data_IF_780948545912
#
_entry.id   IF_780948545912
#
_cell.length_a   1.000
_cell.length_b   1.000
_cell.length_c   1.000
_cell.angle_alpha   90.00
_cell.angle_beta   90.00
_cell.angle_gamma   90.00
#
_symmetry.space_group_name_H-M   'P 1'
#
loop_
_entity.id
_entity.type
_entity.pdbx_description
1 polymer ?
#
# COMPACT_ATOMS: atom_id res chain seq x y z
N UNK A 1 21.01 11.93 -8.24
CA UNK A 1 20.98 10.82 -7.89
C UNK A 1 20.50 9.67 -9.01
N UNK A 2 19.69 10.50 -9.87
CA UNK A 2 18.31 10.06 -10.67
C UNK A 2 19.36 9.65 -12.23
N UNK A 3 20.47 10.33 -12.69
CA UNK A 3 21.54 9.71 -13.39
C UNK A 3 21.91 8.24 -12.72
N UNK A 4 22.32 8.15 -11.36
CA UNK A 4 22.76 6.53 -11.10
C UNK A 4 21.35 5.61 -10.90
N UNK A 5 20.48 5.91 -10.65
CA UNK A 5 19.09 5.49 -10.90
C UNK A 5 18.93 4.67 -12.02
N UNK A 6 18.82 5.74 -13.33
CA UNK A 6 18.95 5.20 -14.45
C UNK A 6 19.67 4.00 -14.76
N UNK A 7 21.15 4.06 -14.30
CA UNK A 7 22.22 3.54 -14.63
C UNK A 7 21.01 1.72 -13.77
N UNK A 8 21.02 1.89 -12.31
CA UNK A 8 20.45 0.40 -12.22
C UNK A 8 19.34 0.40 -12.76
N UNK A 9 18.71 1.34 -13.38
CA UNK A 9 17.68 0.09 -13.87
C UNK A 9 17.97 -0.22 -15.74
N UNK A 10 19.12 0.39 -16.03
CA UNK A 10 19.38 -0.61 -17.25
C UNK A 10 20.13 -1.84 -17.02
N UNK A 11 20.87 -1.52 -16.41
CA UNK A 11 21.15 -3.13 -15.73
C UNK A 11 20.66 -4.34 -15.46
N UNK A 12 19.67 -3.50 -15.30
CA UNK A 12 18.67 -4.50 -14.44
C UNK A 12 17.73 -5.27 -15.52
N UNK A 13 18.26 -7.45 -15.38
CA UNK A 13 17.48 -8.00 -16.48
C UNK A 13 16.11 -8.13 -15.95
N UNK A 14 15.62 -7.78 -14.90
CA UNK A 14 14.14 -8.41 -14.62
C UNK A 14 13.42 -7.64 -15.37
N UNK A 15 12.29 -8.00 -16.00
CA UNK A 15 11.02 -7.47 -16.43
C UNK A 15 9.69 -7.16 -15.49
N UNK A 16 10.13 -7.73 -13.92
CA UNK A 16 8.78 -7.12 -13.18
C UNK A 16 10.05 -6.50 -11.73
N UNK A 17 9.39 -5.88 -11.52
CA UNK A 17 10.27 -4.78 -10.41
C UNK A 17 9.23 -4.54 -9.24
N UNK A 18 9.86 -4.46 -7.94
CA UNK A 18 9.45 -3.42 -6.91
C UNK A 18 10.62 -2.31 -6.18
N UNK A 19 9.36 -1.45 -6.22
CA UNK A 19 9.98 -0.10 -5.65
C UNK A 19 10.40 0.23 -4.07
N UNK A 20 11.64 0.87 -3.47
CA UNK A 20 11.51 1.38 -2.57
C UNK A 20 11.22 3.29 -2.50
N UNK A 21 10.52 3.70 -1.51
CA UNK A 21 11.20 5.22 -1.72
C UNK A 21 11.13 5.23 -0.16
N UNK A 22 12.84 5.86 -0.31
CA UNK A 22 13.23 6.14 1.30
C UNK A 22 13.80 7.74 0.82
N UNK A 23 14.24 8.18 2.19
CA UNK A 23 14.40 9.92 2.40
C UNK A 23 15.70 10.67 1.37
N UNK A 24 16.24 9.05 1.36
CA UNK A 24 17.66 9.53 0.24
C UNK A 24 18.15 8.32 -0.65
N UNK A 25 16.88 7.78 -1.30
CA UNK A 25 17.30 7.18 -2.36
C UNK A 25 17.83 5.40 -1.92
N UNK A 26 18.33 5.54 -0.95
CA UNK A 26 19.12 4.37 -0.47
C UNK A 26 18.81 3.24 0.29
N UNK A 27 19.16 2.11 -0.12
CA UNK A 27 18.17 0.50 0.74
C UNK A 27 18.33 0.85 2.09
N UNK A 28 17.59 0.22 2.28
CA UNK A 28 17.07 -0.03 4.05
C UNK A 28 16.44 -1.53 4.68
N UNK A 29 16.83 -1.64 6.00
CA UNK A 29 16.78 -3.03 6.03
C UNK A 29 15.38 -3.59 5.63
N UNK A 30 15.06 -5.12 5.43
CA UNK A 30 13.52 -5.68 4.79
C UNK A 30 12.67 -5.45 6.63
N UNK A 31 11.40 -4.64 6.06
CA UNK A 31 11.05 -4.60 6.81
C UNK A 31 9.51 -6.19 6.74
N UNK A 32 9.26 -6.49 8.04
CA UNK A 32 8.44 -7.55 7.86
C UNK A 32 7.36 -6.47 7.56
N UNK A 33 6.26 -7.57 6.95
CA UNK A 33 5.18 -7.70 6.17
C UNK A 33 4.35 -8.55 7.00
N UNK A 34 2.52 -7.41 7.31
CA UNK A 34 1.89 -7.48 8.15
C UNK A 34 0.92 -8.92 8.00
N UNK A 35 0.86 -9.22 7.52
CA UNK A 35 0.25 -10.72 6.43
C UNK A 35 0.84 -12.02 7.37
N UNK A 36 -0.62 -12.54 8.22
CA UNK A 36 0.11 -13.81 8.75
C UNK A 36 -0.31 -14.92 7.77
N UNK A 37 -0.62 -15.06 7.19
CA UNK A 37 -1.58 -16.02 6.53
C UNK A 37 -1.12 -16.28 5.00
N UNK A 38 -1.24 -15.41 3.85
CA UNK A 38 -0.36 -15.13 2.17
C UNK A 38 1.17 -15.57 2.44
N UNK A 39 0.94 -16.92 1.49
CA UNK A 39 2.60 -17.42 0.95
C UNK A 39 2.72 -16.22 -0.06
N UNK A 40 2.14 -15.00 -0.51
CA UNK A 40 2.32 -14.21 -1.20
C UNK A 40 3.03 -13.32 -0.61
N UNK A 41 2.93 -12.88 1.08
CA UNK A 41 3.69 -12.50 2.07
C UNK A 41 4.99 -12.54 2.32
N UNK A 42 5.56 -14.34 1.62
CA UNK A 42 6.77 -14.52 1.56
C UNK A 42 7.92 -13.69 0.59
N UNK A 43 7.43 -13.25 -0.24
CA UNK A 43 8.37 -12.47 -1.43
C UNK A 43 8.13 -11.09 -1.58
N UNK A 44 7.77 -10.25 -0.50
CA UNK A 44 7.58 -8.61 -0.04
C UNK A 44 9.16 -8.81 0.79
N UNK A 45 10.19 -8.19 0.23
CA UNK A 45 11.22 -8.02 1.59
C UNK A 45 12.36 -7.04 1.18
N UNK A 46 12.50 -7.24 -0.59
CA UNK A 46 13.97 -5.98 -0.81
C UNK A 46 12.97 -6.05 -2.35
N UNK A 47 12.92 -4.49 -2.19
CA UNK A 47 13.24 -3.57 -3.50
C UNK A 47 14.40 -3.27 -4.59
N UNK A 48 13.86 -3.85 -5.80
CA UNK A 48 14.94 -3.70 -6.91
C UNK A 48 15.73 -2.61 -6.91
N UNK A 49 14.57 -1.57 -6.67
CA UNK A 49 15.08 -0.23 -6.79
C UNK A 49 14.85 1.13 -5.41
N UNK A 50 15.76 1.48 -5.43
CA UNK A 50 15.07 2.38 -4.06
C UNK A 50 15.23 4.46 -4.91
N UNK A 51 14.35 4.64 -4.93
CA UNK A 51 13.68 6.36 -5.17
C UNK A 51 14.16 7.41 -4.09
N UNK A 52 14.85 8.31 -3.97
CA UNK A 52 14.38 9.57 -3.43
C UNK A 52 13.15 10.26 -3.66
N UNK A 53 11.99 11.05 -2.53
CA UNK A 53 10.94 11.53 -3.06
C UNK A 53 10.89 12.36 -4.28
N UNK A 54 12.34 13.20 -4.70
CA UNK A 54 12.51 14.09 -5.50
C UNK A 54 12.36 13.44 -6.99
N UNK A 55 12.76 11.96 -6.76
CA UNK A 55 13.14 10.96 -8.11
C UNK A 55 11.49 10.56 -8.40
N UNK A 56 10.57 10.41 -7.75
CA UNK A 56 8.83 10.43 -7.85
C UNK A 56 8.70 11.74 -8.68
N UNK A 57 8.93 12.83 -8.55
CA UNK A 57 8.32 13.45 -10.00
C UNK A 57 9.54 14.14 -10.92
N UNK A 58 10.99 13.19 -11.36
CA UNK A 58 11.20 13.47 -13.09
C UNK A 58 10.39 12.47 -13.71
N UNK A 59 9.98 13.11 -14.66
CA UNK A 59 9.14 12.37 -15.97
C UNK A 59 9.72 11.66 -16.43
N UNK A 60 11.39 12.02 -16.83
CA UNK A 60 11.85 11.09 -17.65
C UNK A 60 12.37 9.68 -17.02
N UNK A 61 12.51 9.41 -16.01
CA UNK A 61 12.71 8.37 -14.87
C UNK A 61 11.38 7.42 -14.58
N UNK A 62 10.09 8.77 -14.56
CA UNK A 62 9.09 7.23 -14.65
C UNK A 62 8.67 7.19 -15.96
N UNK A 63 9.36 7.84 -16.99
CA UNK A 63 8.54 7.03 -18.81
C UNK A 63 9.32 5.82 -18.07
N UNK A 64 10.45 5.65 -17.79
CA UNK A 64 11.64 4.15 -18.36
C UNK A 64 10.92 3.62 -17.58
N UNK A 65 10.81 4.11 -16.11
CA UNK A 65 10.11 2.88 -15.29
C UNK A 65 8.78 2.24 -15.95
N UNK A 66 7.97 2.61 -16.49
CA UNK A 66 6.83 2.62 -17.56
C UNK A 66 7.11 0.95 -18.55
N UNK A 67 8.50 1.31 -18.82
CA UNK A 67 8.70 0.01 -19.43
C UNK A 67 9.05 -1.65 -18.41
N UNK A 68 8.78 -1.17 -17.26
CA UNK A 68 8.82 -2.51 -16.63
C UNK A 68 7.75 -3.23 -16.04
N UNK A 69 7.10 -4.17 -15.62
CA UNK A 69 5.94 -4.27 -14.95
C UNK A 69 6.71 -4.01 -13.39
N UNK A 70 5.65 -2.97 -12.61
CA UNK A 70 5.41 -2.69 -11.00
C UNK A 70 4.87 -3.44 -10.50
N UNK A 71 5.21 -4.10 -9.86
CA UNK A 71 4.22 -5.02 -9.14
C UNK A 71 4.42 -4.86 -7.52
N UNK A 72 5.13 -4.38 -7.42
CA UNK A 72 5.22 -3.40 -5.69
C UNK A 72 5.47 -2.28 -5.55
N UNK A 73 5.13 -1.49 -4.30
CA UNK A 73 5.78 -0.02 -3.91
C UNK A 73 5.71 0.31 -2.89
N UNK A 74 7.23 0.53 -1.91
CA UNK A 74 6.70 0.40 -0.44
C UNK A 74 7.62 2.12 -0.09
N UNK A 75 6.78 2.32 0.32
CA UNK A 75 7.00 3.97 0.69
C UNK A 75 7.22 3.86 2.38
N UNK A 76 8.37 4.54 2.49
CA UNK A 76 9.02 4.59 4.17
C UNK A 76 9.79 5.75 4.16
N UNK A 77 8.79 6.78 3.66
CA UNK A 77 9.30 8.32 4.02
C UNK A 77 7.91 9.54 3.75
N UNK A 78 7.54 10.54 4.37
CA UNK A 78 6.50 11.00 3.83
C UNK A 78 6.46 11.55 2.54
N UNK A 79 5.48 11.29 1.57
CA UNK A 79 5.55 12.13 0.52
C UNK A 79 4.08 13.35 0.70
N UNK A 80 4.17 14.30 -0.37
CA UNK A 80 3.26 14.85 -0.60
C UNK A 80 2.69 14.68 -1.70
N UNK A 81 2.74 14.27 -2.60
CA UNK A 81 1.97 13.60 -4.01
C UNK A 81 2.87 11.71 -3.84
N UNK A 82 1.77 11.50 -4.14
CA UNK A 82 1.69 9.80 -4.74
C UNK A 82 1.09 9.86 -6.16
N UNK A 83 0.48 10.39 -6.74
CA UNK A 83 -0.23 10.66 -8.35
C UNK A 83 1.06 9.80 -9.81
N UNK A 84 1.96 9.74 -8.86
CA UNK A 84 3.14 8.89 -9.51
C UNK A 84 2.48 7.11 -9.67
N UNK A 85 2.43 6.73 -8.62
CA UNK A 85 1.54 5.12 -8.61
C UNK A 85 0.96 5.08 -9.46
N UNK A 86 -0.33 6.16 -10.19
CA UNK A 86 -1.22 5.66 -10.86
C UNK A 86 -0.47 5.45 -12.52
N UNK A 87 1.23 5.71 -12.56
CA UNK A 87 1.72 5.31 -13.82
C UNK A 87 1.64 3.86 -13.95
N UNK A 88 1.84 2.71 -12.79
CA UNK A 88 2.13 1.33 -12.64
C UNK A 88 0.62 0.49 -12.24
N UNK A 89 -0.30 0.48 -13.50
CA UNK A 89 -1.34 -0.60 -13.53
C UNK A 89 -1.32 -1.80 -12.76
N UNK A 90 -0.61 -2.59 -13.19
CA UNK A 90 -0.09 -3.43 -12.31
C UNK A 90 0.37 -3.77 -10.84
N UNK A 91 0.59 -2.55 -10.26
CA UNK A 91 0.79 -2.12 -8.85
C UNK A 91 0.14 -3.41 -8.47
N UNK A 92 0.60 -4.61 -6.99
CA UNK A 92 -0.25 -5.66 -6.39
C UNK A 92 -0.08 -5.34 -5.24
N UNK A 93 1.04 -4.60 -4.80
CA UNK A 93 1.26 -4.48 -3.37
C UNK A 93 1.57 -3.38 -3.12
N UNK A 94 1.19 -2.35 -2.49
CA UNK A 94 1.70 -1.39 -1.91
C UNK A 94 1.32 -1.21 -0.36
N UNK A 95 2.72 -0.53 0.01
CA UNK A 95 2.73 -0.03 1.78
C UNK A 95 3.37 1.32 2.11
N UNK A 96 2.51 2.06 3.06
CA UNK A 96 3.01 3.40 3.25
C UNK A 96 3.56 3.31 4.38
N UNK A 97 4.41 3.60 4.69
CA UNK A 97 4.65 3.68 6.30
C UNK A 97 4.51 4.87 6.95
N UNK A 98 4.66 6.00 6.25
CA UNK A 98 4.02 7.36 6.56
C UNK A 98 3.28 7.82 6.06
N UNK A 99 2.23 7.67 6.41
CA UNK A 99 1.19 8.02 5.34
C UNK A 99 0.32 9.61 5.90
N UNK A 100 0.78 10.56 7.15
CA UNK A 100 0.72 11.64 7.85
C UNK A 100 -0.06 12.61 6.46
N UNK A 101 1.30 12.31 5.46
CA UNK A 101 0.37 13.70 4.20
C UNK A 101 -0.30 12.84 2.89
N UNK A 102 -0.85 12.16 3.92
CA UNK A 102 -1.70 10.98 2.26
C UNK A 102 -3.27 11.07 2.63
N UNK A 103 -3.75 12.23 2.15
CA UNK A 103 -5.10 12.86 2.37
C UNK A 103 -5.97 12.32 1.26
N UNK A 104 -5.44 11.44 0.29
CA UNK A 104 -6.84 10.84 -0.91
C UNK A 104 -5.84 9.54 -1.09
N UNK A 105 -6.86 8.36 -1.54
CA UNK A 105 -6.02 7.45 -2.63
C UNK A 105 -6.79 7.26 -3.86
N UNK A 106 -6.68 8.72 -4.21
CA UNK A 106 -7.43 9.01 -5.77
C UNK A 106 -6.66 8.05 -7.57
N UNK A 107 -5.22 7.91 -6.66
CA UNK A 107 -4.21 7.35 -7.55
C UNK A 107 -5.19 5.54 -7.67
N UNK A 108 -5.22 5.50 -6.27
CA UNK A 108 -5.56 3.86 -6.73
C UNK A 108 -6.64 3.34 -7.55
N UNK A 109 -7.60 4.39 -7.73
CA UNK A 109 -8.54 4.28 -9.05
C UNK A 109 -7.80 3.94 -9.99
N UNK A 110 -6.58 3.83 -10.58
CA UNK A 110 -6.07 3.36 -11.88
C UNK A 110 -4.99 2.18 -11.37
N UNK A 111 -5.34 1.85 -10.44
CA UNK A 111 -4.41 0.42 -9.87
C UNK A 111 -5.23 -0.72 -10.09
N UNK A 112 -5.50 -1.65 -11.04
CA UNK A 112 -6.50 -2.43 -11.33
C UNK A 112 -6.19 -3.92 -10.55
N UNK A 113 -4.86 -4.03 -10.15
CA UNK A 113 -4.61 -5.46 -9.95
C UNK A 113 -4.03 -5.21 -8.39
N UNK A 114 -4.74 -4.20 -7.72
CA UNK A 114 -4.18 -3.68 -6.16
C UNK A 114 -4.76 -5.07 -5.42
N UNK A 115 -4.11 -5.83 -4.89
CA UNK A 115 -4.47 -6.98 -3.93
C UNK A 115 -3.99 -6.88 -2.86
N UNK A 116 -3.07 -6.05 -2.45
CA UNK A 116 -2.44 -6.14 -0.88
C UNK A 116 -2.35 -4.07 -0.45
N UNK A 117 -3.16 -3.74 0.59
CA UNK A 117 -2.80 -1.98 0.96
C UNK A 117 -2.44 -2.45 2.27
N UNK A 118 -1.24 -1.67 2.82
CA UNK A 118 -0.84 -1.40 3.86
C UNK A 118 -0.83 0.12 4.09
N UNK A 119 -1.29 0.48 5.07
CA UNK A 119 -0.91 2.13 5.38
C UNK A 119 -0.40 2.10 6.96
N UNK A 120 0.05 2.96 6.92
CA UNK A 120 0.70 3.54 8.43
C UNK A 120 0.38 5.01 8.29
N UNK A 121 -0.36 5.27 9.63
CA UNK A 121 -0.24 6.68 10.40
C UNK A 121 -0.84 7.72 9.24
N UNK A 122 -1.96 7.01 8.79
CA UNK A 122 -2.84 7.98 7.80
C UNK A 122 -4.15 8.41 8.05
N UNK A 123 -4.44 9.60 8.07
CA UNK A 123 -5.98 9.93 8.09
C UNK A 123 -7.17 9.95 6.58
N UNK A 124 -8.02 9.35 6.74
CA UNK A 124 -8.78 9.31 5.34
C UNK A 124 -9.83 9.53 5.67
N UNK A 125 -10.87 9.81 4.68
CA UNK A 125 -12.30 9.82 4.70
C UNK A 125 -13.28 8.45 4.70
N UNK A 126 -12.36 8.21 3.68
CA UNK A 126 -13.01 6.45 3.42
C UNK A 126 -11.75 5.38 2.39
N UNK A 127 -12.10 4.58 1.92
CA UNK A 127 -11.53 3.67 1.72
C UNK A 127 -12.14 3.38 -0.09
N UNK A 128 -12.85 3.70 -0.29
CA UNK A 128 -13.74 3.68 -1.68
C UNK A 128 -12.91 3.86 -3.08
N UNK A 129 -11.91 4.82 -2.91
CA UNK A 129 -11.10 5.15 -4.24
C UNK A 129 -9.69 3.97 -4.28
N UNK A 130 -9.51 3.16 -3.64
CA UNK A 130 -8.60 2.37 -3.52
C UNK A 130 -9.89 0.79 -3.44
N UNK A 131 -10.71 0.56 -3.02
CA UNK A 131 -11.89 0.00 -3.11
C UNK A 131 -13.21 0.60 -3.81
N UNK A 132 -13.38 0.40 -5.13
CA UNK A 132 -14.94 0.81 -5.46
C UNK A 132 -15.67 -0.10 -5.20
N UNK A 133 -16.97 -0.17 -4.64
CA UNK A 133 -17.80 -1.21 -5.15
C UNK A 133 -18.13 -2.26 -6.00
N UNK A 134 -18.07 -1.11 -7.20
CA UNK A 134 -18.53 -2.26 -8.43
C UNK A 134 -17.64 -2.58 -8.90
N UNK A 135 -16.07 -2.45 -8.82
CA UNK A 135 -14.71 -2.90 -9.54
C UNK A 135 -14.35 -4.14 -9.40
N UNK A 136 -14.95 -4.92 -8.33
CA UNK A 136 -14.52 -6.55 -7.66
C UNK A 136 -15.89 -7.65 -7.77
N UNK A 137 -15.15 -8.66 -8.45
CA UNK A 137 -15.75 -10.10 -7.90
C UNK A 137 -15.57 -10.64 -6.67
N UNK A 138 -16.26 -11.39 -6.18
CA UNK A 138 -16.23 -12.27 -4.92
C UNK A 138 -14.90 -12.90 -5.16
N UNK A 139 -14.15 -12.92 -5.51
CA UNK A 139 -13.04 -14.26 -6.08
C UNK A 139 -11.68 -13.28 -5.59
N UNK A 140 -11.35 -12.06 -5.63
CA UNK A 140 -10.28 -11.71 -5.44
C UNK A 140 -9.84 -11.84 -3.87
N UNK A 141 -8.50 -11.98 -3.87
CA UNK A 141 -7.68 -11.94 -2.58
C UNK A 141 -6.83 -10.93 -2.24
N UNK A 142 -7.78 -9.94 -1.57
CA UNK A 142 -7.51 -8.70 -0.96
C UNK A 142 -7.00 -9.08 0.36
N UNK A 143 -5.95 -8.35 0.25
CA UNK A 143 -5.52 -7.74 2.10
C UNK A 143 -5.52 -6.50 2.59
N UNK A 144 -5.88 -6.01 3.60
CA UNK A 144 -5.91 -4.76 3.84
C UNK A 144 -5.80 -4.58 5.59
N UNK A 145 -4.62 -3.56 5.49
CA UNK A 145 -3.52 -3.62 6.71
C UNK A 145 -3.80 -2.26 7.05
N UNK A 146 -4.38 -1.79 8.29
CA UNK A 146 -4.15 -0.49 8.61
C UNK A 146 -3.50 -0.12 10.16
N UNK A 147 -2.34 0.46 10.13
CA UNK A 147 -1.74 0.62 11.56
C UNK A 147 -1.65 2.09 12.36
N UNK A 148 -2.00 2.49 13.04
CA UNK A 148 -2.33 3.48 13.60
C UNK A 148 -2.81 5.10 12.62
N UNK A 149 -3.96 4.24 11.50
CA UNK A 149 -4.81 4.80 10.26
C UNK A 149 -6.03 5.24 11.33
N UNK A 150 -6.85 6.69 10.56
CA UNK A 150 -7.61 6.88 11.13
C UNK A 150 -8.80 6.67 9.77
N UNK A 151 -9.64 5.85 9.90
CA UNK A 151 -10.94 6.46 8.78
C UNK A 151 -11.62 6.43 9.26
N UNK A 152 -12.35 7.67 8.58
CA UNK A 152 -14.32 8.36 9.07
C UNK A 152 -14.84 7.20 8.81
N UNK A 153 -15.02 6.83 7.14
CA UNK A 153 -15.83 6.00 6.88
C UNK A 153 -16.01 4.20 6.63
N UNK A 154 -15.16 4.08 7.76
CA UNK A 154 -14.56 2.32 7.20
C UNK A 154 -16.06 1.30 6.68
N UNK A 155 -16.95 1.49 6.85
CA UNK A 155 -18.05 0.93 6.48
C UNK A 155 -18.30 1.11 5.01
N UNK A 156 -17.97 2.58 4.21
CA UNK A 156 -18.22 2.41 2.75
C UNK A 156 -17.58 1.56 1.43
N UNK A 157 -16.58 1.08 1.95
CA UNK A 157 -16.10 -0.56 1.61
C UNK A 157 -17.06 -1.36 1.60
N UNK A 158 -17.79 -1.61 2.49
CA UNK A 158 -18.74 -2.61 2.41
C UNK A 158 -19.76 -3.12 1.45
N UNK A 159 -19.54 -4.07 1.11
CA UNK A 159 -20.72 -4.18 -0.03
C UNK A 159 -20.13 -5.88 -0.46
N UNK A 160 -21.94 -6.70 -0.98
CA UNK A 160 -21.61 -7.49 -1.01
C UNK A 160 -20.63 -8.81 -2.03
N UNK A 161 -19.85 -7.34 -3.01
CA UNK A 161 -19.30 -7.45 -4.09
C UNK A 161 -17.37 -7.56 -3.61
N UNK A 162 -17.36 -6.65 -1.88
CA UNK A 162 -16.12 -7.04 -1.54
C UNK A 162 -15.74 -7.49 -0.43
N UNK A 163 -14.81 -8.30 -0.85
CA UNK A 163 -14.37 -9.34 0.15
C UNK A 163 -12.51 -9.13 0.39
N UNK A 164 -12.28 -9.23 1.58
CA UNK A 164 -10.97 -8.80 1.99
C UNK A 164 -10.91 -10.58 2.63
N UNK A 165 -9.38 -11.48 2.28
CA UNK A 165 -9.15 -12.59 2.54
C UNK A 165 -8.29 -12.21 3.98
N UNK A 166 -7.93 -11.07 4.04
CA UNK A 166 -7.00 -10.58 5.71
C UNK A 166 -7.63 -8.86 5.64
N UNK A 167 -8.44 -8.45 6.78
CA UNK A 167 -8.33 -7.11 7.27
C UNK A 167 -8.09 -7.15 8.27
N UNK A 168 -6.88 -6.59 8.34
CA UNK A 168 -5.73 -6.76 10.25
C UNK A 168 -5.74 -4.59 10.42
N UNK A 169 -6.76 -4.50 11.86
CA UNK A 169 -6.76 -3.33 12.23
C UNK A 169 -5.64 -2.76 13.49
N UNK A 170 -4.66 -2.34 13.49
CA UNK A 170 -3.97 -1.87 14.74
C UNK A 170 -4.40 -0.42 14.66
N UNK A 171 -5.65 -0.17 15.51
CA UNK A 171 -5.65 1.29 16.22
C UNK A 171 -4.90 1.59 17.03
N UNK A 172 -4.58 3.12 17.10
CA UNK A 172 -3.78 4.10 17.73
C UNK A 172 -4.15 4.02 18.92
N UNK A 173 -5.25 3.62 19.59
CA UNK A 173 -6.09 3.33 20.98
C UNK A 173 -6.92 2.76 20.95
N UNK A 174 -7.45 2.25 21.72
CA UNK A 174 -8.62 0.83 21.60
C UNK A 174 -9.62 1.64 21.76
N UNK A 175 -11.02 1.40 20.32
CA UNK A 175 -12.37 2.20 20.17
C UNK A 175 -12.79 0.98 19.98
N UNK A 176 -14.02 0.24 20.86
CA UNK A 176 -15.05 -0.68 20.33
C UNK A 176 -16.02 0.04 19.66
N UNK A 177 -16.19 1.02 19.09
CA UNK A 177 -17.58 1.75 18.60
C UNK A 177 -16.12 1.30 17.00
N UNK A 178 -15.20 1.49 16.76
CA UNK A 178 -14.60 1.75 15.64
C UNK A 178 -14.33 0.23 15.38
N UNK A 179 -14.25 -0.61 15.61
CA UNK A 179 -14.14 -2.11 16.25
C UNK A 179 -15.81 -2.66 15.58
N UNK A 180 -16.77 -2.14 15.82
CA UNK A 180 -17.82 -2.42 15.60
C UNK A 180 -18.31 -2.06 13.80
N UNK A 181 -17.55 -0.83 13.35
CA UNK A 181 -17.84 -0.33 12.32
C UNK A 181 -17.29 -1.27 11.67
N UNK A 182 -15.70 -1.48 11.92
CA UNK A 182 -14.86 -2.79 11.06
C UNK A 182 -15.61 -4.14 10.67
N UNK A 183 -16.38 -4.51 11.65
CA UNK A 183 -16.89 -5.36 11.32
C UNK A 183 -17.82 -5.63 10.35
N UNK A 184 -18.17 -4.49 10.19
CA UNK A 184 -19.58 -4.63 8.84
C UNK A 184 -18.57 -4.39 7.79
N UNK A 185 -17.40 -4.66 7.10
CA UNK A 185 -16.51 -4.92 6.41
C UNK A 185 -16.36 -6.60 6.21
N UNK A 186 -16.52 -7.39 4.81
CA UNK A 186 -16.49 -8.70 4.61
C UNK A 186 -14.90 -8.86 4.98
N UNK A 187 -15.02 -9.77 5.33
CA UNK A 187 -13.23 -10.19 5.54
C UNK A 187 -13.40 -11.97 6.02
N UNK A 188 -12.55 -12.54 5.04
CA UNK A 188 -12.22 -14.01 5.53
C UNK A 188 -11.52 -14.04 7.35
N UNK A 189 -10.13 -13.29 6.99
CA UNK A 189 -9.55 -13.55 8.32
C UNK A 189 -9.90 -11.74 8.61
N UNK A 190 -10.42 -11.77 10.57
CA UNK A 190 -10.42 -10.04 10.56
C UNK A 190 -10.21 -10.40 11.79
N UNK A 191 -8.45 -9.17 12.30
CA UNK A 191 -8.13 -8.85 13.11
C UNK A 191 -7.63 -7.80 13.94
N UNK A 192 -8.66 -7.07 14.77
CA UNK A 192 -8.46 -5.79 15.78
C UNK A 192 -7.90 -5.95 16.25
N UNK A 193 -6.32 -5.14 16.76
CA UNK A 193 -5.45 -5.53 17.73
C UNK A 193 -5.78 -4.33 18.94
N UNK A 194 -5.26 -5.15 20.07
CA UNK A 194 -5.40 -3.98 20.92
C UNK A 194 -3.63 -3.84 21.68
N UNK A 195 -3.55 -2.38 21.46
CA UNK A 195 -2.29 -2.05 21.70
C UNK A 195 -2.34 -2.26 23.41
N UNK A 196 -1.00 -3.02 23.55
CA UNK A 196 -0.28 -3.60 24.67
C UNK A 196 0.27 -2.48 25.87
N UNK A 197 -1.20 -2.91 26.71
CA UNK A 197 -0.81 -2.12 27.73
C UNK A 197 0.10 -2.28 28.70
N UNK A 198 1.14 -1.47 27.98
CA UNK A 198 2.42 -0.96 29.16
C UNK A 198 1.94 -0.80 30.87
N UNK A 199 2.00 -2.16 31.22
CA UNK A 199 2.34 -2.04 32.63
C UNK A 199 3.48 -1.64 33.12
#
# INVERSE_FOLDING_TARGET
>A
MIASQISKLESCQKQCLSLGITADGQPRPSLGVPWESTTSAFNMCIPDLYLAPEDTQDSALLERLGAFEILGCYIFTPLSDYRFLSRFPLLRDLYIEEGQQLTSLAFARELEELSMLFLENAHLPDLTEAFPPERFSRIAHRCLGLYHCRIDCPEAISSPRTYFAELLIWPQLPDEQERLRWKQVHAGTFRYYQPRQKK
#
